data_IF_288912103500
#
_entry.id   IF_288912103500
#
_cell.length_a   1.000
_cell.length_b   1.000
_cell.length_c   1.000
_cell.angle_alpha   90.00
_cell.angle_beta   90.00
_cell.angle_gamma   90.00
#
_symmetry.space_group_name_H-M   'P 1'
#
loop_
_entity.id
_entity.type
_entity.pdbx_description
1 polymer ?
#
# COMPACT_ATOMS: atom_id res chain seq x y z
N UNK A 1 -6.53 0.71 -7.66
CA UNK A 1 -6.16 -0.39 -8.46
C UNK A 1 -5.56 -1.52 -7.02
N UNK A 2 -5.65 -2.80 -7.47
CA UNK A 2 -5.11 -3.43 -6.65
C UNK A 2 -3.58 -4.16 -6.86
N UNK A 3 -2.70 -3.96 -5.96
CA UNK A 3 -1.40 -4.56 -6.06
C UNK A 3 -1.06 -6.05 -4.84
N UNK A 4 -0.93 -7.20 -6.14
CA UNK A 4 -0.52 -8.20 -5.46
C UNK A 4 0.77 -8.38 -4.56
N UNK A 5 0.82 -8.69 -3.69
CA UNK A 5 2.60 -8.82 -2.88
C UNK A 5 2.60 -10.10 -2.52
N UNK A 6 1.91 -11.01 -2.52
CA UNK A 6 2.27 -12.47 -2.33
C UNK A 6 3.50 -13.22 -2.43
N UNK A 7 4.55 -13.63 -1.52
CA UNK A 7 5.11 -13.85 -2.13
C UNK A 7 6.99 -13.36 -1.83
N UNK A 8 6.05 -11.70 -1.71
CA UNK A 8 7.29 -10.62 -1.94
C UNK A 8 7.81 -10.53 -0.35
N UNK A 9 9.27 -10.27 -0.66
CA UNK A 9 9.87 -9.72 0.39
C UNK A 9 9.64 -8.57 0.76
N UNK A 10 9.81 -7.83 1.98
CA UNK A 10 9.55 -6.39 2.51
C UNK A 10 10.18 -5.52 1.56
N UNK A 11 11.34 -5.41 0.83
CA UNK A 11 12.12 -4.43 0.13
C UNK A 11 11.71 -4.43 -1.25
N UNK A 12 11.31 -5.62 -1.51
CA UNK A 12 10.67 -5.78 -2.90
C UNK A 12 9.31 -5.02 -3.04
N UNK A 13 8.51 -5.68 -2.15
CA UNK A 13 7.59 -5.38 -1.99
C UNK A 13 6.77 -3.47 -2.10
N UNK A 14 8.21 -2.25 -1.36
CA UNK A 14 7.74 -1.58 -0.70
C UNK A 14 8.33 -0.78 -2.48
N UNK A 15 9.22 -1.05 -3.41
CA UNK A 15 9.51 -0.80 -4.33
C UNK A 15 8.25 -1.07 -5.59
N UNK A 16 7.61 -1.94 -5.28
CA UNK A 16 6.04 -2.59 -6.16
C UNK A 16 4.92 -1.50 -5.97
N UNK A 17 5.02 -1.28 -4.06
CA UNK A 17 4.01 -0.30 -3.81
C UNK A 17 4.20 1.21 -4.36
N UNK A 18 5.40 1.58 -4.50
CA UNK A 18 5.75 2.74 -5.24
C UNK A 18 5.22 3.20 -6.66
N UNK A 19 5.60 2.03 -7.31
CA UNK A 19 5.48 2.17 -8.64
C UNK A 19 3.85 2.04 -8.59
N UNK A 20 2.82 0.73 -7.74
CA UNK A 20 1.68 0.78 -8.19
C UNK A 20 1.05 2.51 -7.57
N UNK A 21 1.91 3.59 -6.66
CA UNK A 21 1.49 4.24 -6.43
C UNK A 21 1.52 5.85 -7.29
N UNK A 22 2.59 5.71 -8.10
CA UNK A 22 2.89 6.48 -9.45
C UNK A 22 1.78 5.71 -10.04
N UNK A 23 1.58 4.85 -10.72
CA UNK A 23 0.67 4.21 -11.62
C UNK A 23 -0.84 4.69 -11.58
N UNK A 24 -1.45 4.85 -9.82
CA UNK A 24 -2.72 5.16 -9.67
C UNK A 24 -2.49 6.69 -9.91
N UNK A 25 -1.43 7.75 -9.95
CA UNK A 25 -1.55 9.20 -10.17
C UNK A 25 -1.87 8.84 -11.77
N UNK A 26 -1.20 8.28 -12.46
CA UNK A 26 -1.54 8.57 -13.98
C UNK A 26 -2.89 8.07 -14.43
N UNK A 27 -3.57 7.38 -13.71
CA UNK A 27 -4.67 6.21 -13.98
C UNK A 27 -6.06 6.83 -13.30
N UNK A 28 -5.60 8.45 -12.22
CA UNK A 28 -6.57 8.91 -11.33
C UNK A 28 -7.49 7.57 -10.45
N UNK A 29 -6.66 6.60 -10.29
CA UNK A 29 -7.61 5.94 -9.47
C UNK A 29 -7.51 6.11 -8.09
N UNK A 30 -8.94 6.13 -7.11
CA UNK A 30 -8.60 7.11 -5.95
C UNK A 30 -8.31 6.22 -4.76
N UNK A 31 -8.32 4.70 -5.17
CA UNK A 31 -7.83 3.73 -4.28
C UNK A 31 -6.94 3.09 -4.66
N UNK A 32 -6.07 2.50 -3.56
CA UNK A 32 -4.94 1.08 -3.59
C UNK A 32 -5.49 0.29 -2.87
N UNK A 33 -5.18 -0.85 -3.21
CA UNK A 33 -5.37 -2.24 -2.60
C UNK A 33 -4.28 -2.93 -2.48
N UNK A 34 -3.48 -3.16 -1.06
CA UNK A 34 -2.29 -4.31 -1.31
C UNK A 34 -2.90 -5.49 -0.51
N UNK A 35 -2.99 -6.59 -1.25
CA UNK A 35 -2.83 -7.69 -1.19
C UNK A 35 -1.60 -8.42 -0.61
N UNK A 36 -1.61 -8.74 0.63
CA UNK A 36 -0.30 -9.54 1.04
C UNK A 36 -0.32 -10.77 2.05
N UNK A 37 -1.60 -11.12 2.02
CA UNK A 37 -2.25 -12.74 2.35
C UNK A 37 -2.66 -12.45 3.89
N UNK A 38 -2.93 -12.96 4.78
CA UNK A 38 -3.01 -13.55 5.87
C UNK A 38 -1.57 -13.53 7.33
N UNK A 39 -1.16 -14.79 7.63
CA UNK A 39 -0.02 -15.50 8.00
C UNK A 39 0.96 -15.43 7.94
N UNK A 40 1.46 -15.24 6.55
CA UNK A 40 2.86 -15.40 5.69
C UNK A 40 3.01 -14.27 5.07
N UNK A 41 1.88 -12.96 5.25
CA UNK A 41 2.22 -11.60 4.77
C UNK A 41 2.16 -10.67 6.47
N UNK A 42 2.28 -11.26 6.91
CA UNK A 42 2.19 -10.41 8.39
C UNK A 42 3.25 -9.04 8.67
N UNK A 43 4.38 -9.80 8.44
CA UNK A 43 5.44 -8.49 8.07
C UNK A 43 5.26 -7.36 6.64
N UNK A 44 4.88 -7.45 5.63
CA UNK A 44 4.15 -6.50 4.80
C UNK A 44 2.71 -5.87 5.33
N UNK A 45 2.21 -6.49 6.04
CA UNK A 45 0.94 -6.08 6.55
C UNK A 45 1.29 -4.89 8.09
N UNK A 46 1.93 -5.58 8.69
CA UNK A 46 2.67 -4.63 9.61
C UNK A 46 3.11 -3.43 8.89
N UNK A 47 4.35 -3.28 8.19
CA UNK A 47 4.93 -2.28 7.50
C UNK A 47 4.01 -1.21 6.77
N UNK A 48 3.16 -1.71 6.13
CA UNK A 48 2.23 -0.92 5.55
C UNK A 48 0.88 -0.62 6.71
N UNK A 49 0.13 -0.69 7.76
CA UNK A 49 -0.36 -0.29 8.04
C UNK A 49 0.89 0.63 9.57
N UNK A 50 1.64 0.74 9.33
CA UNK A 50 2.66 1.58 9.89
C UNK A 50 2.50 2.98 10.11
N UNK A 51 2.60 3.76 10.60
CA UNK A 51 2.78 5.28 10.73
C UNK A 51 4.28 5.83 9.91
N UNK A 52 5.18 4.78 9.94
CA UNK A 52 6.41 4.88 9.54
C UNK A 52 6.09 4.72 7.92
N UNK A 53 5.67 3.97 7.39
CA UNK A 53 5.53 4.19 5.75
C UNK A 53 4.61 5.05 5.06
N UNK A 54 3.62 5.41 5.95
CA UNK A 54 2.21 6.50 5.70
C UNK A 54 3.53 7.86 5.85
N UNK A 55 4.89 8.18 6.52
CA UNK A 55 5.50 9.09 6.61
C UNK A 55 6.50 8.96 5.56
N UNK A 56 7.07 8.14 5.34
CA UNK A 56 7.47 7.76 3.43
C UNK A 56 6.62 8.32 2.63
N UNK A 57 5.86 7.73 2.50
CA UNK A 57 4.71 7.86 1.05
C UNK A 57 4.46 8.94 1.39
N UNK A 58 4.42 9.88 2.20
CA UNK A 58 4.00 11.66 2.22
C UNK A 58 5.49 12.22 2.03
N UNK A 59 6.72 11.83 2.39
CA UNK A 59 7.65 12.47 1.79
C UNK A 59 8.41 12.17 0.54
N UNK A 60 7.83 10.96 -0.43
CA UNK A 60 7.60 11.16 -1.65
C UNK A 60 6.28 12.00 -2.61
N UNK A 61 5.72 12.17 -2.07
CA UNK A 61 4.46 13.05 -2.91
C UNK A 61 3.69 12.53 -2.56
N UNK A 62 2.94 11.26 -1.96
CA UNK A 62 1.88 10.37 -1.95
C UNK A 62 1.37 10.56 -0.33
N UNK A 63 -0.05 11.52 -0.25
CA UNK A 63 -0.73 11.70 0.84
C UNK A 63 -1.57 10.37 0.98
N UNK A 64 -1.38 9.08 1.73
CA UNK A 64 -2.45 8.09 1.70
C UNK A 64 -3.09 8.05 3.22
N UNK A 65 -4.75 7.96 2.75
CA UNK A 65 -5.50 7.67 4.20
C UNK A 65 -5.91 6.06 4.39
N UNK A 66 -5.06 5.61 5.08
CA UNK A 66 -5.77 4.19 5.54
C UNK A 66 -7.12 3.96 5.44
N UNK A 67 -8.18 2.91 5.09
CA UNK A 67 -9.25 2.46 5.28
C UNK A 67 -9.39 1.06 5.78
N UNK A 68 -10.38 0.97 6.80
CA UNK A 68 -10.09 -0.30 7.21
C UNK A 68 -10.92 -1.17 5.89
N UNK A 69 -10.12 -2.75 6.15
CA UNK A 69 -10.96 -3.42 5.25
C UNK A 69 -11.47 -4.57 6.40
N UNK A 70 -12.62 -5.26 6.13
CA UNK A 70 -12.73 -7.05 6.57
C UNK A 70 -12.15 -7.80 6.54
N UNK A 71 -10.98 -7.64 5.23
CA UNK A 71 -10.06 -8.84 5.32
C UNK A 71 -8.70 -8.33 5.48
N UNK A 72 -8.27 -9.41 6.61
CA UNK A 72 -7.23 -9.10 7.08
C UNK A 72 -5.81 -9.47 6.61
N UNK A 73 -5.86 -9.80 5.31
CA UNK A 73 -4.70 -10.17 3.82
C UNK A 73 -4.99 -8.68 2.95
N UNK A 74 -5.50 -7.82 3.47
CA UNK A 74 -5.25 -6.46 2.78
C UNK A 74 -4.73 -5.36 3.27
N UNK A 75 -4.24 -4.29 2.63
CA UNK A 75 -4.78 -3.38 3.40
C UNK A 75 -4.88 -2.10 2.28
N UNK A 76 -6.11 -1.18 2.62
CA UNK A 76 -6.09 -0.29 1.83
C UNK A 76 -5.94 1.30 2.07
N UNK A 77 -5.99 1.60 0.83
CA UNK A 77 -5.37 3.21 0.88
C UNK A 77 -6.36 4.37 -0.05
N UNK A 78 -6.84 5.22 0.64
CA UNK A 78 -7.50 6.45 -0.02
C UNK A 78 -6.39 7.39 -0.25
N UNK A 79 -6.13 7.22 -1.64
CA UNK A 79 -5.09 8.32 -2.24
C UNK A 79 -5.38 9.75 -2.27
N UNK A 80 -5.31 10.80 -1.71
CA UNK A 80 -5.68 12.08 -1.69
C UNK A 80 -4.94 12.98 -2.33
N UNK A 81 -5.42 13.51 -3.78
CA UNK A 81 -4.71 14.40 -4.86
C UNK A 81 -4.23 15.52 -3.92
N UNK A 82 -3.37 16.04 -4.03
CA UNK A 82 -2.47 17.53 -3.50
C UNK A 82 -2.90 18.50 -4.04
#
# INVERSE_FOLDING_TARGET
MECDLHGYELTDAIIEVFHALEECTVTEDQYLTLVHGYTRGSVLRNYFRSKRFLQVAAREGHRLQSIKTPNPGQTRFLLKVL
#
